data_IF_542533980218
#
_entry.id   IF_542533980218
#
_cell.length_a   1.000
_cell.length_b   1.000
_cell.length_c   1.000
_cell.angle_alpha   90.00
_cell.angle_beta   90.00
_cell.angle_gamma   90.00
#
_symmetry.space_group_name_H-M   'P 1'
#
loop_
_entity.id
_entity.type
_entity.pdbx_description
1 polymer ?
#
# COMPACT_ATOMS: atom_id res chain seq x y z
N UNK A 1 26.29 22.89 24.64
CA UNK A 1 25.43 23.12 23.44
C UNK A 1 25.51 22.96 22.37
N UNK A 2 26.88 22.41 21.85
CA UNK A 2 27.04 22.88 20.42
C UNK A 2 27.81 21.26 19.93
N UNK A 3 27.79 20.02 21.06
CA UNK A 3 28.66 18.88 20.88
C UNK A 3 27.34 17.95 19.89
N UNK A 4 26.53 18.48 20.47
CA UNK A 4 24.97 17.67 19.80
C UNK A 4 24.49 17.37 19.01
N UNK A 5 24.46 18.66 18.04
CA UNK A 5 24.24 19.15 16.72
C UNK A 5 24.85 18.44 16.12
N UNK A 6 26.04 17.50 15.82
CA UNK A 6 27.36 17.30 15.61
C UNK A 6 27.05 15.59 14.86
N UNK A 7 26.26 14.91 16.44
CA UNK A 7 26.08 13.71 15.86
C UNK A 7 24.65 13.21 15.12
N UNK A 8 23.86 14.20 14.91
CA UNK A 8 22.73 14.00 14.31
C UNK A 8 22.95 14.03 12.82
N UNK A 9 24.11 14.44 12.19
CA UNK A 9 24.63 14.16 10.97
C UNK A 9 24.75 12.84 10.09
N UNK A 10 24.82 11.72 10.99
CA UNK A 10 25.36 10.68 10.52
C UNK A 10 24.35 9.71 10.10
N UNK A 11 23.12 10.04 10.09
CA UNK A 11 22.18 8.76 10.34
C UNK A 11 21.48 9.26 8.54
N UNK A 12 21.62 8.63 7.66
CA UNK A 12 20.62 8.57 6.11
C UNK A 12 19.47 8.17 6.90
N UNK A 13 18.40 9.20 6.24
CA UNK A 13 16.92 8.72 6.23
C UNK A 13 16.59 7.96 5.55
N UNK A 14 15.72 7.37 5.30
CA UNK A 14 14.35 6.54 4.53
C UNK A 14 14.68 6.86 2.86
N UNK A 15 14.24 8.73 3.32
CA UNK A 15 14.15 9.51 2.23
C UNK A 15 15.62 9.85 1.78
N UNK A 16 16.57 9.80 2.32
CA UNK A 16 18.12 10.10 1.42
C UNK A 16 18.20 9.14 0.94
N UNK A 17 18.25 8.13 1.72
CA UNK A 17 18.59 6.59 1.00
C UNK A 17 17.95 6.27 -0.27
N UNK A 18 16.21 6.48 -0.38
CA UNK A 18 15.40 6.31 -1.61
C UNK A 18 15.64 6.86 -2.36
N UNK A 19 16.00 8.75 -1.98
CA UNK A 19 16.75 9.57 -3.05
C UNK A 19 17.64 9.20 -3.89
N UNK A 20 18.51 8.61 -3.42
CA UNK A 20 19.64 8.18 -3.38
C UNK A 20 19.59 6.98 -4.56
N UNK A 21 19.09 5.78 -4.33
CA UNK A 21 18.57 4.39 -4.97
C UNK A 21 17.93 4.91 -6.49
N UNK A 22 17.01 5.92 -6.39
CA UNK A 22 16.33 6.50 -7.57
C UNK A 22 16.90 6.56 -8.43
N UNK A 23 18.32 7.10 -8.42
CA UNK A 23 19.43 7.65 -9.81
C UNK A 23 19.50 6.50 -10.43
N UNK A 24 19.50 4.89 -10.34
CA UNK A 24 19.83 3.81 -10.56
C UNK A 24 18.24 3.61 -11.40
N UNK A 25 18.24 3.39 -12.71
CA UNK A 25 17.44 2.45 -13.99
C UNK A 25 16.54 1.74 -13.34
N UNK A 26 17.61 0.58 -13.41
CA UNK A 26 17.06 -0.76 -13.10
C UNK A 26 16.40 -0.40 -11.39
N UNK A 27 16.65 0.43 -10.53
CA UNK A 27 16.23 0.38 -9.57
C UNK A 27 15.00 0.65 -9.74
N UNK A 28 14.65 1.80 -10.36
CA UNK A 28 13.45 3.09 -10.62
C UNK A 28 12.13 2.13 -11.28
N UNK A 29 13.17 0.97 -12.39
CA UNK A 29 12.49 0.30 -12.83
C UNK A 29 11.84 -0.92 -12.16
N UNK A 30 11.96 -1.28 -11.20
CA UNK A 30 11.52 -2.13 -10.15
C UNK A 30 10.69 -2.15 -8.84
N UNK A 31 11.65 -0.73 -8.24
CA UNK A 31 10.36 0.35 -7.39
C UNK A 31 9.22 0.68 -8.13
N UNK A 32 8.90 1.17 -8.93
CA UNK A 32 7.80 1.71 -9.61
C UNK A 32 6.57 0.24 -10.10
N UNK A 33 7.51 -0.40 -10.57
CA UNK A 33 6.74 -1.73 -10.82
C UNK A 33 5.93 -2.52 -9.42
N UNK A 34 6.50 -2.10 -8.06
CA UNK A 34 6.42 -1.97 -6.91
C UNK A 34 5.21 -1.34 -6.32
N UNK A 35 5.53 0.35 -7.00
CA UNK A 35 4.82 1.27 -6.79
C UNK A 35 3.29 1.12 -7.07
N UNK A 36 3.15 0.63 -8.46
CA UNK A 36 1.95 0.70 -8.44
C UNK A 36 1.02 -0.82 -8.04
N UNK A 37 2.20 -1.85 -7.71
CA UNK A 37 1.44 -2.96 -6.79
C UNK A 37 0.66 -2.09 -5.19
N UNK A 38 2.08 -1.21 -4.98
CA UNK A 38 1.39 -0.67 -3.30
C UNK A 38 0.58 0.62 -3.41
N UNK A 39 0.34 1.51 -4.71
CA UNK A 39 -0.66 2.14 -4.65
C UNK A 39 -1.65 1.66 -4.69
N UNK A 40 -2.21 0.34 -5.44
CA UNK A 40 -3.90 -0.57 -5.23
C UNK A 40 -3.78 -0.77 -3.81
N UNK A 41 -2.61 -1.18 -2.96
CA UNK A 41 -2.93 -1.60 -1.80
C UNK A 41 -2.94 -0.13 -0.73
N UNK A 42 -3.08 0.89 -0.85
CA UNK A 42 -3.18 2.46 -0.31
C UNK A 42 -4.24 2.72 -0.83
N UNK A 43 -4.41 2.48 -1.52
CA UNK A 43 -6.28 2.57 -1.91
C UNK A 43 -7.26 1.86 -1.52
N UNK A 44 -7.04 0.61 -1.34
CA UNK A 44 -7.95 -0.84 -0.43
C UNK A 44 -7.64 -0.20 0.89
N UNK A 45 -6.86 0.09 1.39
CA UNK A 45 -6.42 0.30 2.65
C UNK A 45 -7.52 1.51 2.78
N UNK A 46 -7.20 2.95 1.96
CA UNK A 46 -8.25 4.28 2.27
C UNK A 46 -9.71 3.89 2.37
N UNK A 47 -9.90 3.28 0.96
CA UNK A 47 -11.44 2.75 0.83
C UNK A 47 -11.91 2.11 2.23
N UNK A 48 -10.87 1.33 2.86
CA UNK A 48 -11.93 0.31 4.13
C UNK A 48 -11.93 1.26 5.03
N UNK A 49 -10.90 2.44 5.53
CA UNK A 49 -10.76 3.55 6.26
C UNK A 49 -11.74 4.03 6.09
N UNK A 50 -11.91 4.92 4.80
CA UNK A 50 -13.74 5.28 4.40
C UNK A 50 -14.89 4.96 5.15
N UNK A 51 -14.80 4.11 4.51
CA UNK A 51 -15.64 2.82 4.97
C UNK A 51 -16.15 2.89 6.11
N UNK A 52 -14.85 3.49 7.47
CA UNK A 52 -15.13 3.01 8.49
C UNK A 52 -14.98 1.50 8.88
N UNK A 53 -14.66 0.90 8.53
CA UNK A 53 -14.39 -0.77 8.64
C UNK A 53 -13.08 -1.33 9.16
N UNK A 54 -13.06 -2.20 10.28
CA UNK A 54 -12.18 -3.00 10.63
C UNK A 54 -11.91 -4.32 9.69
N UNK A 55 -10.61 -4.64 9.33
CA UNK A 55 -10.54 -5.94 8.10
C UNK A 55 -11.43 -6.81 8.88
N UNK A 56 -11.79 -7.69 10.14
CA UNK A 56 -12.99 -8.16 10.23
C UNK A 56 -14.32 -7.77 9.72
N UNK A 57 -14.59 -6.99 9.80
CA UNK A 57 -15.95 -6.04 9.33
C UNK A 57 -16.24 -6.17 7.54
N UNK A 58 -14.85 -5.94 7.32
CA UNK A 58 -14.65 -5.75 5.65
C UNK A 58 -15.01 -7.44 5.09
N UNK A 59 -14.09 -8.60 6.17
CA UNK A 59 -14.35 -9.76 5.34
C UNK A 59 -15.50 -9.74 5.53
N UNK A 60 -16.14 -9.86 6.64
CA UNK A 60 -17.74 -10.69 6.98
C UNK A 60 -18.35 -9.62 6.06
N UNK A 61 -18.41 -8.53 5.58
CA UNK A 61 -19.57 -8.27 4.55
C UNK A 61 -18.97 -8.58 3.18
N UNK A 62 -17.50 -8.96 3.02
CA UNK A 62 -16.68 -9.54 1.47
C UNK A 62 -17.23 -11.08 1.69
N UNK A 63 -17.47 -11.79 2.60
CA UNK A 63 -17.81 -13.01 2.90
C UNK A 63 -16.70 -13.96 2.51
N UNK A 64 -15.33 -13.66 3.56
CA UNK A 64 -13.82 -13.52 3.40
C UNK A 64 -13.81 -14.05 4.96
N UNK A 65 -12.74 -14.65 4.97
CA UNK A 65 -11.43 -14.68 6.18
C UNK A 65 -10.87 -13.67 6.16
N UNK A 66 -10.69 -13.16 7.14
CA UNK A 66 -10.01 -11.77 7.88
C UNK A 66 -8.55 -11.98 7.32
N UNK A 67 -8.03 -13.22 7.54
CA UNK A 67 -6.45 -13.46 6.85
C UNK A 67 -6.27 -13.08 5.28
N UNK A 68 -7.34 -13.31 4.55
CA UNK A 68 -7.51 -12.79 3.17
C UNK A 68 -7.59 -11.62 2.77
N UNK A 69 -8.17 -10.57 3.97
CA UNK A 69 -8.31 -9.04 3.65
C UNK A 69 -6.99 -8.30 4.50
N UNK A 70 -6.04 -9.52 5.09
CA UNK A 70 -4.98 -8.71 5.56
C UNK A 70 -4.17 -8.95 4.43
N UNK A 71 -3.79 -10.13 3.83
CA UNK A 71 -2.74 -10.68 3.16
C UNK A 71 -3.10 -9.65 1.70
N UNK A 72 -4.43 -9.01 1.55
CA UNK A 72 -4.64 -7.97 0.63
C UNK A 72 -3.75 -7.25 0.69
N UNK A 73 -4.40 -5.98 2.00
CA UNK A 73 -3.79 -5.14 2.39
C UNK A 73 -2.42 -5.14 2.49
N UNK A 74 -1.38 -6.06 3.46
CA UNK A 74 -0.22 -5.85 3.11
C UNK A 74 0.36 -6.46 2.07
N UNK A 75 -0.24 -6.91 0.86
CA UNK A 75 0.78 -7.25 -0.40
C UNK A 75 1.22 -8.27 -0.70
N UNK A 76 0.61 -9.29 0.21
CA UNK A 76 0.93 -10.71 0.37
C UNK A 76 0.14 -12.04 -0.40
N UNK A 77 -0.60 -10.98 -1.14
CA UNK A 77 -1.34 -11.49 -2.10
C UNK A 77 -1.68 -11.16 -3.37
N UNK A 78 -1.91 -11.60 -4.71
CA UNK A 78 -2.40 -11.05 -5.99
C UNK A 78 -3.65 -11.75 -6.52
N UNK A 79 -4.75 -10.67 -5.51
CA UNK A 79 -6.08 -10.85 -5.74
C UNK A 79 -6.20 -10.94 -7.07
N UNK A 80 -7.26 -12.06 -7.41
CA UNK A 80 -7.78 -11.86 -8.96
C UNK A 80 -9.00 -11.23 -8.74
N UNK A 81 -8.80 -10.20 -10.10
CA UNK A 81 -10.16 -9.20 -10.45
C UNK A 81 -11.31 -9.36 -9.64
N UNK A 82 -11.97 -10.74 -9.29
CA UNK A 82 -13.10 -11.26 -8.98
C UNK A 82 -13.37 -11.14 -7.22
N UNK A 83 -12.24 -11.15 -6.64
CA UNK A 83 -11.97 -10.73 -5.38
C UNK A 83 -11.57 -9.42 -5.19
N UNK A 84 -11.24 -8.58 -6.21
CA UNK A 84 -11.51 -7.16 -5.98
C UNK A 84 -12.23 -6.51 -6.32
N UNK A 85 -13.37 -7.01 -6.94
CA UNK A 85 -14.70 -6.57 -6.99
C UNK A 85 -15.59 -6.77 -5.85
N UNK A 86 -15.54 -8.04 -5.32
CA UNK A 86 -15.84 -8.23 -4.04
C UNK A 86 -15.92 -7.40 -2.62
N UNK A 87 -14.22 -7.07 -2.17
CA UNK A 87 -13.96 -6.48 -1.47
C UNK A 87 -14.51 -5.05 -1.91
N UNK A 88 -14.19 -4.45 -3.19
CA UNK A 88 -14.64 -2.98 -3.53
C UNK A 88 -16.25 -2.93 -2.77
N UNK A 89 -17.62 -3.82 -3.77
CA UNK A 89 -18.40 -3.61 -3.31
C UNK A 89 -18.86 -4.36 -1.58
N UNK A 90 -18.39 -4.77 -1.21
CA UNK A 90 -18.04 -4.72 0.30
C UNK A 90 -18.29 -3.30 1.13
N UNK A 91 -17.41 -2.42 0.30
CA UNK A 91 -17.08 -0.65 0.67
C UNK A 91 -18.17 -0.31 0.01
N UNK A 92 -18.89 -0.29 -0.81
CA UNK A 92 -19.62 0.29 -1.49
C UNK A 92 -18.78 0.99 -2.92
N UNK A 93 -17.82 0.44 -2.68
CA UNK A 93 -16.92 0.74 -4.29
C UNK A 93 -16.87 0.21 -5.32
N UNK A 94 -16.64 0.64 -6.23
CA UNK A 94 -16.30 0.60 -7.89
C UNK A 94 -15.43 0.21 -8.31
N UNK A 95 -14.42 -0.62 -8.93
CA UNK A 95 -13.07 -0.55 -9.89
C UNK A 95 -13.53 0.37 -11.33
N UNK A 96 -12.64 0.83 -11.41
CA UNK A 96 -12.74 1.95 -12.78
C UNK A 96 -11.23 2.05 -13.04
N UNK A 97 -10.97 2.19 -14.59
CA UNK A 97 -9.62 2.83 -15.22
C UNK A 97 -9.80 4.21 -15.15
N UNK A 98 -8.25 4.87 -14.73
CA UNK A 98 -8.05 6.27 -14.35
C UNK A 98 -7.11 6.66 -15.32
N UNK A 99 -6.99 7.71 -15.67
CA UNK A 99 -5.61 7.96 -16.45
C UNK A 99 -4.36 8.04 -15.53
N UNK A 100 -3.45 7.49 -16.23
CA UNK A 100 -1.97 7.76 -15.79
C UNK A 100 -1.43 9.35 -15.59
#
# INVERSE_FOLDING_TARGET
MSKLKNRLKTFTTFDDWRKEQMKDPEFVREYHKLDEEFELLEMILAARLEAELTQTQLAKKAGMKQEAIARIESGQSNPSYRTLRRVAAAMDKKIAFVKK
#
